data_IF_770912069011
#
_entry.id   IF_770912069011
#
_cell.length_a   1.000
_cell.length_b   1.000
_cell.length_c   1.000
_cell.angle_alpha   90.00
_cell.angle_beta   90.00
_cell.angle_gamma   90.00
#
_symmetry.space_group_name_H-M   'P 1'
#
loop_
_entity.id
_entity.type
_entity.pdbx_description
1 polymer ?
#
# COMPACT_ATOMS: atom_id res chain seq x y z
N UNK A 1 -6.27 -37.72 39.81
CA UNK A 1 -6.37 -36.22 40.10
C UNK A 1 -5.33 -35.55 39.30
N UNK A 2 -4.34 -36.16 39.40
CA UNK A 2 -2.87 -34.91 38.39
C UNK A 2 -3.37 -35.32 37.00
N UNK A 3 -3.91 -36.37 36.57
CA UNK A 3 -3.50 -36.52 35.27
C UNK A 3 -5.19 -35.66 34.65
N UNK A 4 -6.18 -35.03 35.99
CA UNK A 4 -7.47 -33.82 35.24
C UNK A 4 -6.90 -32.81 35.30
N UNK A 5 -5.70 -32.28 35.75
CA UNK A 5 -4.92 -31.02 36.40
C UNK A 5 -3.78 -31.39 34.99
N UNK A 6 -3.56 -32.04 34.80
CA UNK A 6 -2.63 -31.89 33.19
C UNK A 6 -3.19 -31.52 32.01
N UNK A 7 -4.75 -32.76 32.04
CA UNK A 7 -5.99 -32.29 30.62
C UNK A 7 -6.35 -30.93 30.72
N UNK A 8 -6.52 -30.36 32.32
CA UNK A 8 -6.94 -28.88 32.06
C UNK A 8 -5.82 -28.30 31.84
N UNK A 9 -4.41 -28.29 31.75
CA UNK A 9 -3.50 -27.51 32.07
C UNK A 9 -3.22 -27.13 29.91
N UNK A 10 -3.75 -28.77 29.33
CA UNK A 10 -3.83 -28.84 28.33
C UNK A 10 -4.54 -28.27 27.40
N UNK A 11 -6.05 -28.17 27.99
CA UNK A 11 -7.14 -27.49 27.78
C UNK A 11 -7.03 -26.21 27.50
N UNK A 12 -6.59 -25.40 28.26
CA UNK A 12 -5.95 -23.85 28.49
C UNK A 12 -5.12 -23.23 27.68
N UNK A 13 -3.51 -24.23 27.38
CA UNK A 13 -3.57 -23.63 26.37
C UNK A 13 -4.19 -23.97 25.37
N UNK A 14 -4.47 -25.04 24.80
CA UNK A 14 -5.25 -24.96 23.44
C UNK A 14 -6.44 -24.23 23.69
N UNK A 15 -6.71 -23.51 24.28
CA UNK A 15 -7.91 -22.46 24.34
C UNK A 15 -6.97 -20.99 23.96
N UNK A 16 -5.92 -20.90 24.63
CA UNK A 16 -5.22 -19.70 24.54
C UNK A 16 -4.54 -19.64 22.88
N UNK A 17 -3.78 -21.14 22.59
CA UNK A 17 -3.51 -20.97 21.10
C UNK A 17 -4.85 -20.29 19.69
N UNK A 18 -5.66 -20.90 20.53
CA UNK A 18 -6.83 -20.51 19.01
C UNK A 18 -7.40 -19.55 19.37
N UNK A 19 -7.23 -18.98 20.59
CA UNK A 19 -7.87 -17.18 20.65
C UNK A 19 -6.58 -16.29 19.98
N UNK A 20 -5.44 -16.84 20.39
CA UNK A 20 -4.22 -16.42 19.66
C UNK A 20 -4.18 -16.10 17.86
N UNK A 21 -4.28 -17.45 17.15
CA UNK A 21 -4.78 -17.77 15.97
C UNK A 21 -5.93 -16.97 15.75
N UNK A 22 -7.11 -16.72 15.94
CA UNK A 22 -7.86 -15.98 15.48
C UNK A 22 -7.30 -14.50 15.74
N UNK A 23 -6.35 -14.33 16.39
CA UNK A 23 -6.29 -12.36 16.78
C UNK A 23 -5.23 -12.29 14.98
N UNK A 24 -4.34 -13.76 15.50
CA UNK A 24 -3.59 -13.21 14.25
C UNK A 24 -4.28 -13.28 12.59
N UNK A 25 -5.39 -14.02 12.60
CA UNK A 25 -5.80 -14.00 11.09
C UNK A 25 -6.51 -12.62 11.30
N UNK A 26 -7.19 -12.00 12.06
CA UNK A 26 -7.82 -10.75 11.76
C UNK A 26 -7.01 -9.61 11.74
N UNK A 27 -5.07 -9.99 12.01
CA UNK A 27 -4.69 -9.07 11.96
C UNK A 27 -4.19 -9.33 10.52
N UNK A 28 -4.23 -10.29 10.21
CA UNK A 28 -3.52 -11.14 8.91
C UNK A 28 -4.64 -9.97 7.68
N UNK A 29 -5.80 -10.20 8.16
CA UNK A 29 -6.57 -9.82 6.87
C UNK A 29 -6.85 -8.22 7.56
N UNK A 30 -6.88 -7.58 8.33
CA UNK A 30 -6.44 -6.61 8.00
C UNK A 30 -4.82 -5.81 7.55
N UNK A 31 -4.22 -6.13 7.71
CA UNK A 31 -2.83 -6.29 6.95
C UNK A 31 -3.05 -6.16 5.67
N UNK A 32 -3.67 -7.41 5.37
CA UNK A 32 -4.15 -7.39 3.75
C UNK A 32 -4.79 -6.16 2.70
N UNK A 33 -6.01 -5.86 3.55
CA UNK A 33 -6.87 -4.36 3.35
C UNK A 33 -5.25 -3.69 3.17
N UNK A 34 -4.95 -3.46 3.93
CA UNK A 34 -4.23 -1.78 4.29
C UNK A 34 -3.23 -1.74 3.10
N UNK A 35 -2.40 -3.28 2.85
CA UNK A 35 -1.22 -3.80 1.84
C UNK A 35 -2.30 -3.04 0.46
N UNK A 36 -3.64 -3.43 -0.18
CA UNK A 36 -4.48 -3.29 -0.95
C UNK A 36 -4.65 -2.08 -1.06
N UNK A 37 -5.50 -1.51 -0.33
CA UNK A 37 -5.50 0.29 -0.43
C UNK A 37 -4.23 1.06 -0.55
N UNK A 38 -2.94 0.54 0.23
CA UNK A 38 -1.91 1.47 -0.22
C UNK A 38 -1.18 1.29 -1.52
N UNK A 39 -1.84 0.07 -2.26
CA UNK A 39 -1.25 -0.30 -3.60
C UNK A 39 -2.13 0.50 -4.57
N UNK A 40 -3.31 0.55 -4.40
CA UNK A 40 -4.34 1.75 -4.75
C UNK A 40 -3.83 3.03 -4.82
N UNK A 41 -3.50 3.57 -3.82
CA UNK A 41 -3.08 5.24 -3.40
C UNK A 41 -1.71 5.28 -4.34
N UNK A 42 -0.60 3.86 -4.59
CA UNK A 42 0.56 4.05 -5.13
C UNK A 42 0.20 4.22 -6.32
N UNK A 43 -0.70 3.55 -7.25
CA UNK A 43 -0.44 3.54 -8.65
C UNK A 43 -1.27 4.75 -8.67
N UNK A 44 -2.46 4.97 -8.21
CA UNK A 44 -3.14 6.69 -8.22
C UNK A 44 -1.95 7.45 -8.22
N UNK A 45 -1.28 7.91 -7.51
CA UNK A 45 -0.01 8.81 -7.53
C UNK A 45 0.88 8.77 -8.47
N UNK A 46 0.89 7.34 -9.29
CA UNK A 46 1.91 6.92 -10.01
C UNK A 46 1.53 7.67 -11.24
N UNK A 47 0.23 7.38 -11.66
CA UNK A 47 -0.64 7.87 -12.25
C UNK A 47 -0.69 9.20 -12.72
N UNK A 48 -0.94 10.09 -11.52
CA UNK A 48 -1.16 11.75 -11.45
C UNK A 48 0.25 12.18 -11.98
N UNK A 49 1.49 11.45 -11.19
CA UNK A 49 2.94 11.72 -11.50
C UNK A 49 3.16 11.73 -13.14
N UNK A 50 3.28 10.80 -13.84
CA UNK A 50 3.11 10.02 -14.96
C UNK A 50 2.08 11.33 -15.57
N UNK A 51 0.92 11.77 -15.42
CA UNK A 51 0.16 12.62 -15.95
C UNK A 51 0.86 14.11 -16.09
N UNK A 52 1.12 14.48 -15.09
CA UNK A 52 1.46 15.46 -14.48
C UNK A 52 2.97 15.90 -15.72
N UNK A 53 3.49 14.69 -15.54
CA UNK A 53 5.03 14.84 -16.24
C UNK A 53 4.89 15.10 -17.55
N UNK A 54 4.14 14.28 -18.19
CA UNK A 54 3.44 13.90 -19.53
C UNK A 54 3.06 15.93 -20.11
N UNK A 55 1.94 16.68 -18.98
CA UNK A 55 1.93 18.26 -19.29
C UNK A 55 3.12 19.08 -19.25
N UNK A 56 4.26 18.47 -17.86
CA UNK A 56 5.36 19.56 -18.13
C UNK A 56 6.06 18.98 -19.54
N UNK A 57 6.86 18.45 -19.72
CA UNK A 57 6.88 17.70 -20.98
C UNK A 57 6.62 18.38 -21.95
N UNK A 58 5.24 18.53 -22.67
CA UNK A 58 4.72 19.06 -23.41
C UNK A 58 4.78 20.72 -23.50
N UNK A 59 4.76 21.26 -22.15
CA UNK A 59 5.38 22.83 -21.81
C UNK A 59 6.46 23.37 -22.17
N UNK A 60 7.39 22.15 -21.96
CA UNK A 60 9.13 22.31 -22.05
C UNK A 60 9.38 22.35 -23.78
N UNK A 61 8.44 21.54 -24.35
CA UNK A 61 8.48 21.12 -25.90
C UNK A 61 8.07 22.60 -26.66
N UNK A 62 7.26 22.95 -26.01
CA UNK A 62 6.48 23.94 -26.87
C UNK A 62 7.19 25.67 -26.52
N UNK A 63 8.16 25.44 -25.44
CA UNK A 63 9.14 26.84 -24.91
C UNK A 63 10.20 26.76 -25.80
N UNK A 64 11.13 25.88 -25.91
CA UNK A 64 11.77 25.93 -27.04
C UNK A 64 11.71 26.61 -28.50
N UNK A 65 10.43 25.78 -29.08
CA UNK A 65 9.70 26.47 -29.99
C UNK A 65 9.71 27.80 -30.05
N UNK A 66 8.81 28.18 -29.13
CA UNK A 66 8.33 29.90 -28.70
C UNK A 66 9.42 30.83 -28.58
N UNK A 67 10.34 30.28 -27.83
CA UNK A 67 11.82 31.07 -27.76
C UNK A 67 12.55 31.42 -28.93
N UNK A 68 12.68 29.94 -29.68
CA UNK A 68 13.15 30.56 -30.78
C UNK A 68 12.85 31.02 -32.00
N UNK A 69 11.08 31.16 -32.06
CA UNK A 69 10.10 31.81 -32.44
C UNK A 69 10.50 33.21 -32.73
N UNK A 70 10.81 33.87 -31.06
CA UNK A 70 10.81 35.05 -30.40
C UNK A 70 12.37 35.59 -31.31
N UNK A 71 13.06 34.44 -30.92
CA UNK A 71 14.67 34.89 -30.92
C UNK A 71 14.77 34.97 -32.82
N UNK A 72 14.39 34.63 -33.63
CA UNK A 72 14.03 34.81 -35.02
C UNK A 72 13.64 36.25 -35.46
N UNK A 73 12.52 36.70 -34.81
CA UNK A 73 11.88 37.28 -35.33
C UNK A 73 12.46 38.77 -35.25
N UNK A 74 13.10 39.77 -35.99
CA UNK A 74 14.09 40.57 -35.86
C UNK A 74 13.51 41.57 -35.02
#
# INVERSE_FOLDING_TARGET
>A
MANNDLIDQIAERVEHLLLRHEELQRTNALLSQQVQTLTHERDQLKSRLTAARSRVEALIDRLPTTTSSSESAP
#
